data_IF_221169595254
#
_entry.id   IF_221169595254
#
_cell.length_a   1.000
_cell.length_b   1.000
_cell.length_c   1.000
_cell.angle_alpha   90.00
_cell.angle_beta   90.00
_cell.angle_gamma   90.00
#
_symmetry.space_group_name_H-M   'P 1'
#
loop_
_entity.id
_entity.type
_entity.pdbx_description
1 polymer ?
#
# COMPACT_ATOMS: atom_id res chain seq x y z
N UNK A 1 3.14 5.81 17.21
CA UNK A 1 2.13 5.28 16.18
C UNK A 1 1.03 5.45 16.38
N UNK A 2 0.01 5.39 16.08
CA UNK A 2 -1.44 5.44 16.06
C UNK A 2 -1.52 4.26 16.31
N UNK A 3 -2.95 3.60 17.39
CA UNK A 3 -3.94 2.33 17.84
C UNK A 3 -4.25 1.58 16.24
N UNK A 4 -4.38 2.44 15.32
CA UNK A 4 -5.05 1.67 14.16
C UNK A 4 -3.87 1.12 13.47
N UNK A 5 -2.28 1.64 13.56
CA UNK A 5 -0.91 1.03 12.85
C UNK A 5 -0.53 -0.25 13.52
N UNK A 6 -0.83 -0.15 14.90
CA UNK A 6 -0.48 -1.38 16.45
C UNK A 6 -1.24 -2.08 16.11
N UNK A 7 -3.13 -1.62 16.05
CA UNK A 7 -3.91 -2.95 15.43
C UNK A 7 -3.10 -3.63 14.33
N UNK A 8 -3.09 -3.18 13.44
CA UNK A 8 -3.01 -3.83 12.42
C UNK A 8 -2.04 -4.40 12.07
N UNK A 9 -0.99 -3.66 12.31
CA UNK A 9 0.17 -4.46 12.29
C UNK A 9 0.15 -5.79 13.57
N UNK A 10 -0.26 -6.00 14.58
CA UNK A 10 -0.60 -6.63 15.38
C UNK A 10 -1.11 -8.09 14.94
N UNK A 11 -2.47 -7.32 13.98
CA UNK A 11 -2.95 -8.80 12.93
C UNK A 11 -2.16 -9.08 11.91
N UNK A 12 -1.47 -8.24 11.32
CA UNK A 12 -0.56 -8.84 10.31
C UNK A 12 0.40 -10.20 10.88
N UNK A 13 1.07 -9.67 12.03
CA UNK A 13 1.90 -10.57 12.82
C UNK A 13 1.26 -11.67 12.83
N UNK A 14 0.09 -11.83 13.65
CA UNK A 14 -0.50 -13.10 14.06
C UNK A 14 -1.20 -14.05 13.20
N UNK A 15 -1.48 -13.34 12.20
CA UNK A 15 -2.15 -14.09 11.28
C UNK A 15 -2.21 -14.09 10.00
N UNK A 16 -0.74 -13.37 9.22
CA UNK A 16 -0.24 -13.66 8.19
C UNK A 16 1.18 -13.80 7.89
N UNK A 17 2.31 -13.23 8.58
CA UNK A 17 3.29 -13.39 8.78
C UNK A 17 4.85 -12.67 9.82
N UNK A 18 4.56 -13.23 10.84
CA UNK A 18 5.06 -12.86 12.34
C UNK A 18 6.49 -12.87 11.77
N UNK A 19 7.12 -13.11 11.51
CA UNK A 19 8.33 -12.84 10.90
C UNK A 19 8.66 -11.32 10.39
N UNK A 20 8.43 -11.30 8.96
CA UNK A 20 8.26 -10.03 8.70
C UNK A 20 7.98 -9.04 8.98
N UNK A 21 6.65 -8.82 10.17
CA UNK A 21 6.09 -7.85 10.73
C UNK A 21 7.48 -7.55 11.77
N UNK A 22 7.73 -8.26 12.52
CA UNK A 22 8.91 -8.16 13.08
C UNK A 22 10.45 -7.49 12.35
N UNK A 23 10.79 -7.28 11.34
CA UNK A 23 11.77 -6.98 10.54
C UNK A 23 10.84 -5.95 10.00
N UNK A 24 9.88 -5.54 9.58
CA UNK A 24 9.37 -3.95 9.08
C UNK A 24 9.15 -3.44 10.49
N UNK A 25 9.02 -3.71 11.61
CA UNK A 25 9.24 -2.74 12.65
C UNK A 25 10.58 -2.43 12.80
N UNK A 26 11.21 -3.46 12.93
CA UNK A 26 12.86 -3.07 13.36
C UNK A 26 13.81 -2.10 12.42
N UNK A 27 13.01 -2.59 11.37
CA UNK A 27 13.73 -1.17 9.82
C UNK A 27 12.87 0.00 10.29
N UNK A 28 11.93 0.54 10.42
CA UNK A 28 10.95 1.39 10.99
C UNK A 28 10.10 1.66 9.68
N UNK A 29 9.85 0.55 9.16
CA UNK A 29 8.84 0.94 7.93
C UNK A 29 7.66 0.37 8.59
N UNK A 30 7.00 0.34 9.69
CA UNK A 30 5.83 -0.16 9.79
C UNK A 30 4.88 0.77 9.80
N UNK A 31 4.05 1.02 9.11
CA UNK A 31 3.68 2.25 8.64
C UNK A 31 1.98 1.53 7.61
N UNK A 32 1.24 1.98 7.63
CA UNK A 32 0.29 1.91 6.67
C UNK A 32 -0.71 2.66 5.51
N UNK A 33 -0.35 1.87 4.25
CA UNK A 33 -0.64 3.04 3.04
C UNK A 33 -2.15 3.75 3.20
N UNK A 34 -2.36 4.70 3.21
CA UNK A 34 -3.60 5.77 3.19
C UNK A 34 -3.99 5.76 2.06
N UNK A 35 -3.06 6.52 1.20
CA UNK A 35 -3.45 6.93 -0.29
C UNK A 35 -2.17 6.86 -1.08
N UNK A 36 -2.72 6.53 -2.31
CA UNK A 36 -1.25 6.76 -3.52
C UNK A 36 -1.97 7.33 -4.72
N UNK A 37 -1.00 8.10 -5.66
CA UNK A 37 -1.07 8.66 -6.92
C UNK A 37 -0.13 8.79 -7.57
N UNK A 38 0.16 8.82 -8.68
CA UNK A 38 1.12 9.18 -9.15
C UNK A 38 2.56 8.47 -8.86
N UNK A 39 3.91 8.65 -7.97
CA UNK A 39 4.84 8.18 -7.72
C UNK A 39 4.31 8.45 -5.80
N UNK A 40 3.65 9.29 -5.52
CA UNK A 40 3.66 9.37 -3.75
C UNK A 40 2.66 8.44 -3.52
N UNK A 41 2.65 8.03 -1.95
CA UNK A 41 1.98 7.21 -1.11
C UNK A 41 1.77 8.64 0.09
N UNK A 42 1.05 8.24 0.48
CA UNK A 42 0.33 9.01 1.60
C UNK A 42 0.35 7.69 2.98
N UNK A 43 0.97 7.85 3.73
CA UNK A 43 0.32 6.91 5.24
C UNK A 43 -0.90 7.07 5.68
N UNK A 44 -1.22 6.28 6.70
CA UNK A 44 -2.56 6.44 7.63
C UNK A 44 -2.30 7.55 8.51
N UNK A 45 -1.41 8.14 8.95
CA UNK A 45 -0.70 9.36 9.78
C UNK A 45 -0.58 10.80 8.81
N UNK A 46 -0.79 10.63 7.66
CA UNK A 46 -0.61 11.57 6.85
C UNK A 46 0.69 12.07 6.22
N UNK A 47 1.50 11.42 6.68
CA UNK A 47 3.13 11.08 6.38
C UNK A 47 3.20 10.71 4.11
N UNK A 48 4.10 11.61 3.64
CA UNK A 48 4.15 11.27 2.59
C UNK A 48 5.61 10.99 2.19
N UNK A 49 5.14 9.87 1.01
CA UNK A 49 6.32 9.04 0.87
C UNK A 49 6.68 9.19 -0.97
N UNK A 50 8.13 9.52 -1.43
CA UNK A 50 7.85 9.03 -3.21
C UNK A 50 7.94 7.45 -3.47
N UNK A 51 7.05 6.54 -3.92
CA UNK A 51 7.42 5.66 -4.01
C UNK A 51 8.19 5.41 -5.10
N UNK A 52 9.31 4.62 -5.10
CA UNK A 52 10.93 4.26 -5.71
C UNK A 52 10.25 2.55 -5.44
N UNK A 53 9.77 1.69 -4.80
CA UNK A 53 9.26 0.50 -5.19
C UNK A 53 8.83 0.31 -6.36
N UNK A 54 7.51 0.63 -6.90
CA UNK A 54 6.54 0.63 -7.99
C UNK A 54 6.09 -0.57 -7.29
N UNK A 55 5.69 -1.29 -6.35
CA UNK A 55 5.17 -2.61 -6.46
C UNK A 55 5.41 -3.81 -6.90
N UNK A 56 7.07 -3.73 -6.88
CA UNK A 56 7.71 -4.48 -7.95
C UNK A 56 7.26 -4.71 -9.83
N UNK A 57 7.18 -2.94 -10.00
CA UNK A 57 6.66 -3.39 -11.55
C UNK A 57 5.14 -3.13 -11.53
N UNK A 58 4.53 -3.03 -10.73
CA UNK A 58 3.19 -2.95 -11.01
C UNK A 58 2.35 -1.59 -10.81
N UNK A 59 3.30 -0.54 -10.47
CA UNK A 59 2.83 0.61 -11.10
C UNK A 59 3.77 1.30 -11.61
N UNK A 60 4.11 0.67 -12.26
CA UNK A 60 5.34 1.22 -13.63
C UNK A 60 4.54 2.45 -14.23
N UNK A 61 3.51 3.02 -14.42
CA UNK A 61 2.64 4.12 -14.71
C UNK A 61 2.36 4.77 -13.48
N UNK A 62 3.03 4.81 -12.44
CA UNK A 62 2.28 5.54 -11.43
C UNK A 62 0.99 4.76 -10.30
N UNK A 63 0.95 5.09 -9.25
CA UNK A 63 -0.46 4.77 -8.72
C UNK A 63 -1.20 5.17 -9.31
N UNK A 64 -2.73 4.66 -9.65
CA UNK A 64 -4.21 5.20 -9.98
C UNK A 64 -4.16 5.79 -10.83
N UNK A 65 -3.14 5.37 -12.02
CA UNK A 65 -3.39 6.03 -13.14
C UNK A 65 -4.30 6.09 -14.11
N UNK A 66 -5.21 7.30 -14.64
CA UNK A 66 -6.49 7.78 -15.02
C UNK A 66 -6.79 6.00 -16.18
N UNK A 67 -5.87 6.14 -17.11
CA UNK A 67 -6.86 5.60 -18.34
C UNK A 67 -6.31 3.97 -17.79
N UNK A 68 -5.52 3.38 -16.75
CA UNK A 68 -5.35 2.33 -16.09
C UNK A 68 -7.04 2.24 -15.82
N UNK A 69 -7.48 2.75 -14.62
CA UNK A 69 -8.27 2.96 -13.76
C UNK A 69 -9.54 2.97 -14.52
N UNK A 70 -9.64 3.46 -15.83
CA UNK A 70 -10.71 3.33 -16.81
C UNK A 70 -11.12 2.20 -17.83
N UNK A 71 -9.89 1.30 -17.72
CA UNK A 71 -9.46 0.17 -18.41
C UNK A 71 -9.97 -0.73 -17.85
N UNK A 72 -10.12 -1.34 -16.32
CA UNK A 72 -10.13 -2.16 -15.57
C UNK A 72 -11.58 -2.27 -15.39
N UNK A 73 -12.46 -0.31 -15.27
CA UNK A 73 -13.56 -0.45 -14.91
C UNK A 73 -14.01 -0.82 -16.06
N UNK A 74 -14.22 -0.48 -17.13
CA UNK A 74 -14.72 -1.31 -18.27
C UNK A 74 -14.65 -2.23 -18.15
N UNK A 75 -13.56 -3.63 -18.35
CA UNK A 75 -13.97 -4.60 -18.26
C UNK A 75 -14.37 -5.58 -17.04
N UNK A 76 -14.56 -4.92 -15.88
CA UNK A 76 -15.36 -5.47 -14.72
C UNK A 76 -16.50 -5.12 -14.73
N UNK A 77 -17.09 -4.22 -16.02
CA UNK A 77 -18.54 -4.08 -16.12
C UNK A 77 -18.88 -5.04 -17.22
N UNK A 78 -17.96 -5.25 -18.36
CA UNK A 78 -17.90 -5.99 -19.75
C UNK A 78 -17.73 -7.78 -19.60
N UNK A 79 -16.86 -7.87 -18.18
CA UNK A 79 -16.82 -9.41 -17.83
C UNK A 79 -18.07 -10.10 -17.28
N UNK A 80 -18.60 -11.22 -17.56
CA UNK A 80 -19.73 -12.34 -17.26
C UNK A 80 -19.61 -12.26 -15.60
#
# INVERSE_FOLDING_TARGET
MSNYVEETIGKYEKYINPAQAKLFRFMGLASIEGHAEGWTITDSEGQEFIDCLGGYGMFALGHRHPKVVEAVEKELHAMP
#
